data_IF_214814985122
#
_entry.id   IF_214814985122
#
_cell.length_a   1.000
_cell.length_b   1.000
_cell.length_c   1.000
_cell.angle_alpha   90.00
_cell.angle_beta   90.00
_cell.angle_gamma   90.00
#
_symmetry.space_group_name_H-M   'P 1'
#
loop_
_entity.id
_entity.type
_entity.pdbx_description
1 polymer ?
#
# COMPACT_ATOMS: atom_id res chain seq x y z
N UNK A 1 17.47 -22.58 0.19
CA UNK A 1 17.91 -21.26 0.64
C UNK A 1 16.83 -20.11 -0.85
N UNK A 2 15.47 -20.08 0.45
CA UNK A 2 14.56 -19.34 -0.18
C UNK A 2 13.50 -18.87 0.95
N UNK A 3 13.82 -17.77 0.88
CA UNK A 3 13.12 -17.04 2.08
C UNK A 3 10.91 -17.16 1.19
N UNK A 4 10.54 -17.79 2.38
CA UNK A 4 9.02 -17.97 1.96
C UNK A 4 8.53 -16.42 0.78
N UNK A 5 9.06 -15.16 1.65
CA UNK A 5 8.88 -14.00 0.63
C UNK A 5 9.53 -14.38 -0.59
N UNK A 6 10.28 -14.97 -1.25
CA UNK A 6 10.72 -15.49 -2.38
C UNK A 6 9.53 -15.92 -3.23
N UNK A 7 9.46 -17.35 -2.58
CA UNK A 7 8.03 -18.28 -3.17
C UNK A 7 6.70 -17.42 -3.52
N UNK A 8 6.81 -16.54 -2.62
CA UNK A 8 5.30 -16.00 -2.34
C UNK A 8 5.38 -14.84 -4.44
N UNK A 9 6.42 -14.48 -4.04
CA UNK A 9 6.75 -13.76 -5.27
C UNK A 9 6.62 -14.63 -6.69
N UNK A 10 7.10 -15.31 -6.35
CA UNK A 10 7.61 -16.35 -8.03
C UNK A 10 6.02 -16.60 -8.17
N UNK A 11 5.38 -17.36 -7.51
CA UNK A 11 4.05 -18.25 -7.20
C UNK A 11 3.08 -16.76 -7.34
N UNK A 12 2.57 -15.72 -7.00
CA UNK A 12 2.30 -14.57 -7.33
C UNK A 12 2.58 -13.91 -8.93
N UNK A 13 3.89 -13.84 -9.58
CA UNK A 13 4.13 -13.72 -11.27
C UNK A 13 3.72 -14.96 -12.25
N UNK A 14 3.79 -16.03 -11.58
CA UNK A 14 3.57 -17.00 -12.47
C UNK A 14 1.69 -16.91 -12.33
N UNK A 15 1.17 -17.10 -11.12
CA UNK A 15 -0.24 -16.64 -11.68
C UNK A 15 -0.78 -15.71 -12.02
N UNK A 16 -0.18 -14.13 -11.94
CA UNK A 16 -0.75 -13.52 -13.41
C UNK A 16 -0.25 -13.25 -14.57
N UNK A 17 0.88 -13.98 -15.08
CA UNK A 17 1.71 -14.42 -16.34
C UNK A 17 0.10 -14.98 -17.15
N UNK A 18 -0.17 -16.25 -16.15
CA UNK A 18 -1.11 -17.03 -16.35
C UNK A 18 -2.71 -16.22 -16.71
N UNK A 19 -2.56 -15.70 -15.95
CA UNK A 19 -4.24 -15.20 -16.01
C UNK A 19 -4.28 -13.92 -17.67
N UNK A 20 -2.68 -13.57 -17.65
CA UNK A 20 -2.98 -12.41 -18.53
C UNK A 20 -2.84 -13.17 -20.19
N UNK A 21 -2.81 -14.52 -20.51
CA UNK A 21 -2.78 -15.59 -20.96
C UNK A 21 -3.93 -16.41 -21.15
N UNK A 22 -4.89 -16.35 -19.99
CA UNK A 22 -5.97 -17.45 -20.16
C UNK A 22 -7.52 -16.61 -20.24
N UNK A 23 -7.18 -14.80 -19.69
CA UNK A 23 -8.72 -14.31 -19.43
C UNK A 23 -8.05 -13.28 -20.12
N UNK A 24 -9.51 -12.66 -20.11
CA UNK A 24 -9.65 -11.51 -21.11
C UNK A 24 -10.23 -10.41 -19.93
N UNK A 25 -9.83 -9.43 -19.16
CA UNK A 25 -10.30 -8.30 -18.14
C UNK A 25 -9.32 -6.87 -18.32
N UNK A 26 -9.99 -6.26 -17.95
CA UNK A 26 -9.47 -4.81 -17.80
C UNK A 26 -8.90 -4.44 -16.61
N UNK A 27 -8.68 -4.67 -15.41
CA UNK A 27 -7.98 -4.72 -14.42
C UNK A 27 -7.98 -5.72 -13.70
N UNK A 28 -6.65 -5.59 -13.04
CA UNK A 28 -6.61 -7.00 -11.92
C UNK A 28 -5.92 -6.37 -10.64
N UNK A 29 -7.17 -6.69 -9.48
CA UNK A 29 -7.25 -6.24 -7.97
C UNK A 29 -5.79 -7.28 -7.74
N UNK A 30 -4.97 -7.03 -6.99
CA UNK A 30 -4.05 -7.40 -5.90
C UNK A 30 -4.38 -7.19 -4.37
N UNK A 31 -5.22 -8.19 -3.57
CA UNK A 31 -5.28 -7.93 -2.48
C UNK A 31 -3.42 -8.23 -1.67
N UNK A 32 -3.01 -7.73 -1.13
CA UNK A 32 -1.51 -8.31 -0.03
C UNK A 32 -2.33 -8.61 1.37
N UNK A 33 -1.94 -9.61 1.82
CA UNK A 33 -2.03 -9.68 3.29
C UNK A 33 -1.93 -8.73 3.80
N UNK A 34 -2.65 -8.13 5.25
CA UNK A 34 -2.86 -7.16 5.60
C UNK A 34 -1.07 -6.85 6.75
N UNK A 35 -0.09 -8.05 6.57
CA UNK A 35 0.99 -7.40 7.75
C UNK A 35 2.17 -7.21 6.03
N UNK A 36 1.41 -7.66 4.87
CA UNK A 36 2.74 -7.87 3.43
C UNK A 36 3.07 -6.39 3.32
N UNK A 37 4.64 -5.90 2.94
CA UNK A 37 4.62 -4.68 2.36
C UNK A 37 4.29 -4.23 1.18
N UNK A 38 3.60 -3.21 0.84
CA UNK A 38 2.98 -3.03 -0.76
C UNK A 38 3.79 -2.85 -1.80
N UNK A 39 5.11 -2.31 -1.55
CA UNK A 39 6.14 -2.83 -2.29
C UNK A 39 6.77 -3.23 -2.75
N UNK A 40 6.93 -4.54 -1.90
CA UNK A 40 7.43 -5.97 -3.20
C UNK A 40 6.36 -6.45 -3.88
N UNK A 41 5.63 -5.83 -3.58
CA UNK A 41 4.03 -6.41 -4.68
C UNK A 41 4.32 -5.57 -5.85
N UNK A 42 4.55 -4.20 -5.65
CA UNK A 42 4.22 -3.80 -6.86
C UNK A 42 5.07 -3.47 -7.73
N UNK A 43 6.46 -3.55 -6.84
CA UNK A 43 8.22 -4.24 -8.22
C UNK A 43 7.58 -5.43 -8.94
N UNK A 44 6.96 -6.37 -8.76
CA UNK A 44 6.79 -7.25 -9.73
C UNK A 44 5.94 -6.62 -10.54
N UNK A 45 5.86 -5.95 -10.95
CA UNK A 45 4.86 -5.04 -11.89
C UNK A 45 5.53 -3.81 -12.27
N UNK A 46 6.50 -3.33 -12.01
CA UNK A 46 7.10 -2.12 -12.22
C UNK A 46 9.09 -2.69 -12.85
N UNK A 47 9.29 -3.64 -12.38
CA UNK A 47 10.55 -4.17 -13.12
C UNK A 47 10.52 -5.16 -14.08
N UNK A 48 11.98 -5.60 -14.62
CA UNK A 48 12.08 -5.96 -15.54
C UNK A 48 11.30 -7.26 -15.63
N UNK A 49 10.12 -7.73 -14.78
CA UNK A 49 9.70 -9.28 -15.04
C UNK A 49 8.87 -9.85 -16.16
N UNK A 50 8.15 -10.98 -16.17
CA UNK A 50 7.32 -10.98 -17.16
C UNK A 50 6.08 -10.53 -16.85
N UNK A 51 5.59 -10.23 -15.44
CA UNK A 51 4.74 -9.39 -14.83
C UNK A 51 4.67 -7.94 -15.83
N UNK A 52 5.62 -7.15 -15.14
CA UNK A 52 5.46 -6.05 -15.90
C UNK A 52 5.44 -5.77 -16.98
N UNK A 53 5.93 -6.82 -18.38
CA UNK A 53 5.55 -7.06 -19.34
C UNK A 53 4.33 -6.76 -20.50
N UNK A 54 3.30 -7.45 -19.21
CA UNK A 54 1.82 -7.42 -19.26
C UNK A 54 1.01 -6.45 -18.15
N UNK A 55 1.64 -6.12 -17.59
CA UNK A 55 0.40 -5.18 -16.49
C UNK A 55 1.34 -3.79 -16.59
N UNK A 56 0.49 -2.82 -16.06
CA UNK A 56 1.04 -1.48 -15.45
C UNK A 56 0.38 -1.31 -14.36
N UNK A 57 1.45 -0.50 -13.02
CA UNK A 57 0.34 -0.81 -11.95
C UNK A 57 -0.49 1.00 -12.19
N UNK A 58 -1.30 0.84 -11.76
CA UNK A 58 -2.71 1.61 -11.90
C UNK A 58 -2.65 2.53 -10.50
N UNK A 59 -2.68 2.26 -9.69
CA UNK A 59 -2.71 2.71 -8.34
C UNK A 59 -2.30 2.08 -6.99
N UNK A 60 -1.72 2.59 -6.21
CA UNK A 60 -1.69 1.71 -4.63
C UNK A 60 -2.57 2.91 -4.06
N UNK A 61 -3.65 1.30 -3.37
CA UNK A 61 -4.71 1.64 -2.33
C UNK A 61 -4.53 1.35 -1.00
N UNK A 62 -4.54 2.04 -0.24
CA UNK A 62 -4.63 1.39 1.20
C UNK A 62 -5.94 1.75 1.58
N UNK A 63 -6.39 0.85 2.33
CA UNK A 63 -7.68 0.99 3.35
C UNK A 63 -7.24 0.59 4.78
N UNK A 64 -7.72 2.28 5.25
CA UNK A 64 -7.42 2.22 6.89
C UNK A 64 -8.72 1.91 7.61
N UNK A 65 -8.67 1.16 8.81
CA UNK A 65 -9.55 1.48 9.66
C UNK A 65 -9.53 2.53 10.37
N UNK A 66 -10.12 3.62 10.27
CA UNK A 66 -9.84 5.36 10.93
C UNK A 66 -10.16 4.98 12.53
N UNK A 67 -10.69 4.62 12.93
CA UNK A 67 -10.90 4.27 14.39
C UNK A 67 -9.62 3.53 14.94
N UNK A 68 -9.35 2.87 14.45
CA UNK A 68 -8.06 1.68 15.06
C UNK A 68 -6.80 3.08 14.71
N UNK A 69 -6.55 3.57 13.89
CA UNK A 69 -5.82 4.54 13.25
C UNK A 69 -5.41 5.71 14.21
N UNK A 70 -6.44 6.22 14.50
CA UNK A 70 -6.61 7.26 15.43
C UNK A 70 -6.43 6.95 17.01
N UNK A 71 -7.04 5.77 17.27
CA UNK A 71 -6.47 4.53 18.55
C UNK A 71 -4.80 4.68 18.64
N UNK A 72 -4.10 4.58 17.37
CA UNK A 72 -2.98 4.03 17.27
C UNK A 72 -1.87 5.52 17.41
N UNK A 73 -2.22 6.32 16.73
CA UNK A 73 -1.81 8.29 16.51
C UNK A 73 -2.69 9.03 17.75
N UNK A 74 -2.93 9.10 18.64
CA UNK A 74 -4.02 9.85 19.52
C UNK A 74 -2.77 10.45 20.46
N UNK A 75 -2.35 11.77 20.49
CA UNK A 75 -2.07 13.02 21.07
C UNK A 75 -0.08 12.40 20.13
N UNK A 76 -0.57 12.68 19.04
CA UNK A 76 1.15 12.64 18.39
C UNK A 76 0.55 13.82 17.32
N UNK A 77 1.95 14.86 17.43
CA UNK A 77 1.83 15.61 16.19
C UNK A 77 2.13 15.75 15.29
N UNK A 78 2.83 14.49 14.92
CA UNK A 78 3.15 13.97 13.43
C UNK A 78 3.36 12.52 13.56
N UNK A 79 2.45 11.73 12.57
CA UNK A 79 2.82 10.26 12.87
C UNK A 79 4.33 10.13 12.31
N UNK A 80 4.84 9.48 13.00
CA UNK A 80 6.32 9.22 12.37
C UNK A 80 6.34 7.58 12.64
N UNK A 81 7.92 6.93 12.41
CA UNK A 81 8.05 5.79 12.61
C UNK A 81 8.42 5.68 14.00
N UNK A 82 8.48 4.77 15.04
CA UNK A 82 8.73 4.89 16.27
C UNK A 82 10.00 4.21 16.36
N UNK A 83 10.26 2.48 15.18
CA UNK A 83 11.34 1.64 15.63
C UNK A 83 12.56 1.74 14.41
N UNK A 84 13.54 0.93 14.50
CA UNK A 84 14.45 0.61 13.52
C UNK A 84 13.83 0.18 12.34
N UNK A 85 13.56 -0.09 10.63
CA UNK A 85 13.40 -0.50 9.91
C UNK A 85 13.66 -2.46 9.59
N UNK A 86 15.13 -2.35 10.26
CA UNK A 86 15.29 -3.53 10.49
C UNK A 86 15.12 -4.36 11.61
N UNK A 87 14.03 -4.06 12.38
CA UNK A 87 13.66 -4.92 13.70
C UNK A 87 12.88 -5.65 13.44
N UNK A 88 12.64 -5.97 12.34
CA UNK A 88 11.91 -7.61 11.66
C UNK A 88 10.48 -7.61 11.96
N UNK A 89 10.34 -8.75 12.73
CA UNK A 89 8.53 -9.10 12.83
C UNK A 89 8.53 -8.28 14.19
N UNK A 90 9.25 -8.11 14.60
CA UNK A 90 9.33 -6.91 16.42
C UNK A 90 8.63 -5.55 16.38
N UNK A 91 7.69 -5.24 14.97
CA UNK A 91 7.75 -3.29 14.34
C UNK A 91 5.99 -3.52 14.95
N UNK A 92 6.07 -2.27 15.69
CA UNK A 92 4.81 -2.01 16.20
C UNK A 92 3.65 -1.84 15.21
N UNK A 93 2.30 -1.87 15.42
CA UNK A 93 1.61 -1.81 13.90
C UNK A 93 1.75 -0.17 13.21
N UNK A 94 2.14 0.30 14.18
CA UNK A 94 1.77 2.37 14.18
C UNK A 94 2.77 2.11 12.68
N UNK A 95 3.78 1.56 13.08
CA UNK A 95 5.33 1.87 11.99
C UNK A 95 4.86 1.21 10.62
N UNK A 96 3.89 -0.01 10.63
CA UNK A 96 3.17 -0.72 9.35
C UNK A 96 2.34 0.02 8.84
N UNK A 97 1.63 0.92 9.54
CA UNK A 97 0.24 1.98 8.87
C UNK A 97 0.93 3.11 8.52
N UNK A 98 2.30 3.60 8.89
CA UNK A 98 2.99 4.82 8.15
C UNK A 98 3.43 4.35 7.01
N UNK A 99 4.48 2.93 6.80
CA UNK A 99 4.59 2.59 5.83
C UNK A 99 3.72 2.05 4.50
N UNK A 100 2.65 1.68 4.95
CA UNK A 100 1.67 1.42 3.96
C UNK A 100 0.96 3.07 3.40
N UNK A 101 0.59 4.19 4.58
CA UNK A 101 0.05 5.12 4.11
C UNK A 101 1.48 5.97 3.17
N UNK A 102 2.50 6.21 3.67
CA UNK A 102 3.75 6.81 2.89
C UNK A 102 4.15 6.10 1.40
N UNK A 103 3.46 5.22 0.67
CA UNK A 103 3.69 4.81 -0.56
C UNK A 103 2.06 4.67 -1.39
N UNK A 104 1.28 4.90 -0.55
CA UNK A 104 -0.27 4.95 -1.29
C UNK A 104 -0.50 6.40 -2.32
N UNK A 105 -0.91 5.80 -3.76
CA UNK A 105 -1.92 6.85 -4.60
C UNK A 105 -3.59 7.23 -3.98
N UNK A 106 -3.89 6.57 -3.34
CA UNK A 106 -5.20 6.40 -2.76
C UNK A 106 -5.35 6.02 -1.05
N UNK A 107 -5.91 6.21 -0.10
CA UNK A 107 -6.05 6.16 1.05
C UNK A 107 -7.70 6.25 1.60
N UNK A 108 -8.10 4.75 2.04
CA UNK A 108 -9.26 4.70 1.77
C UNK A 108 -9.47 4.94 3.83
N UNK A 109 -10.13 5.95 4.14
CA UNK A 109 -10.61 5.86 5.46
C UNK A 109 -11.96 5.11 5.83
N UNK A 110 -11.50 4.24 5.83
CA UNK A 110 -12.68 2.59 6.37
C UNK A 110 -13.32 3.33 7.45
N UNK A 111 -14.68 2.20 8.27
CA UNK A 111 -15.50 2.41 9.32
C UNK A 111 -15.27 3.92 10.06
N UNK A 112 -15.69 5.55 9.05
CA UNK A 112 -16.40 6.12 9.46
C UNK A 112 -17.48 6.29 10.58
N UNK A 113 -18.42 5.23 10.53
CA UNK A 113 -19.34 5.22 11.16
C UNK A 113 -19.09 4.66 12.61
N UNK A 114 -17.76 4.46 12.72
CA UNK A 114 -17.66 4.29 14.15
C UNK A 114 -16.68 5.60 14.58
N UNK A 115 -16.52 6.60 14.08
CA UNK A 115 -16.37 7.83 14.42
C UNK A 115 -16.76 8.73 14.35
N UNK A 116 -16.83 9.96 15.10
CA UNK A 116 -17.48 11.49 14.78
C UNK A 116 -16.70 12.13 14.10
N UNK A 117 -17.72 13.55 13.52
CA UNK A 117 -17.17 14.11 12.73
C UNK A 117 -15.58 14.93 13.08
N UNK A 118 -15.30 15.17 14.51
CA UNK A 118 -13.70 15.50 14.43
C UNK A 118 -12.79 14.46 14.15
N UNK A 119 -13.23 13.33 15.13
CA UNK A 119 -12.42 12.23 14.90
C UNK A 119 -11.76 11.88 13.31
N UNK A 120 -12.84 12.15 12.61
CA UNK A 120 -12.54 11.71 10.95
C UNK A 120 -11.61 12.98 10.54
N UNK A 121 -11.88 14.52 10.70
CA UNK A 121 -11.03 15.12 10.32
C UNK A 121 -9.84 15.07 10.88
N UNK A 122 -9.30 14.73 11.67
CA UNK A 122 -8.27 14.36 12.85
C UNK A 122 -7.72 13.05 11.83
N UNK A 123 -8.07 11.78 11.13
CA UNK A 123 -7.93 11.14 10.91
C UNK A 123 -7.31 11.77 9.33
N UNK A 124 -7.75 11.79 8.59
CA UNK A 124 -7.71 12.76 7.31
C UNK A 124 -6.09 13.40 7.43
N UNK A 125 -6.26 14.75 8.58
CA UNK A 125 -5.46 15.04 8.62
C UNK A 125 -4.13 14.62 8.98
N UNK A 126 -4.08 13.37 9.35
CA UNK A 126 -3.25 12.92 9.79
C UNK A 126 -2.46 12.01 8.22
N UNK A 127 -3.57 11.60 7.59
CA UNK A 127 -3.05 10.87 6.04
C UNK A 127 -2.62 11.93 5.29
N UNK A 128 -3.20 12.97 5.43
CA UNK A 128 -2.33 14.61 4.70
C UNK A 128 -1.37 14.75 5.31
N UNK A 129 -0.75 14.71 6.38
CA UNK A 129 0.29 15.00 6.75
C UNK A 129 1.55 13.87 6.26
N UNK A 130 0.93 12.74 6.36
CA UNK A 130 2.15 11.19 6.06
C UNK A 130 2.40 11.54 4.24
N UNK A 131 0.99 11.52 3.62
CA UNK A 131 1.01 11.39 2.45
C UNK A 131 0.44 12.36 1.73
N UNK A 132 0.56 13.73 1.74
CA UNK A 132 0.42 14.78 1.02
C UNK A 132 -0.49 14.95 -0.32
N UNK A 133 0.25 13.68 -1.24
CA UNK A 133 -0.10 13.67 -2.68
C UNK A 133 -1.20 12.77 -2.60
N UNK A 134 -1.45 12.00 -2.02
CA UNK A 134 -2.18 10.98 -2.17
C UNK A 134 -3.77 11.39 -1.89
N UNK A 135 -4.72 10.79 -2.43
CA UNK A 135 -6.72 10.93 -2.71
C UNK A 135 -6.91 10.43 -1.59
N UNK A 136 -7.85 10.81 -0.36
CA UNK A 136 -8.03 10.12 0.56
C UNK A 136 -9.43 10.34 0.51
N UNK A 137 -10.15 8.76 0.98
CA UNK A 137 -11.83 8.58 0.72
C UNK A 137 -11.95 8.40 1.75
N UNK A 138 -12.91 8.79 2.22
CA UNK A 138 -13.62 8.67 3.45
C UNK A 138 -14.94 7.43 3.38
N UNK A 139 -14.99 6.68 4.13
CA UNK A 139 -15.85 5.37 3.64
C UNK A 139 -16.76 4.65 4.92
N UNK A 140 -17.51 3.88 4.63
CA UNK A 140 -18.30 2.78 5.71
C UNK A 140 -18.56 1.69 4.66
N UNK A 141 -18.29 0.60 5.53
CA UNK A 141 -17.97 -0.67 4.89
C UNK A 141 -17.14 -0.34 3.46
N UNK A 142 -16.21 0.36 3.29
CA UNK A 142 -15.10 0.25 2.12
C UNK A 142 -16.04 1.09 0.65
N UNK A 143 -17.07 0.93 1.37
CA UNK A 143 -18.16 1.33 0.08
C UNK A 143 -17.67 2.95 -0.63
N UNK A 144 -16.54 2.44 -1.44
CA UNK A 144 -15.52 3.34 -2.74
C UNK A 144 -16.50 3.47 -4.13
N UNK A 145 -16.47 4.69 -4.76
CA UNK A 145 -16.88 4.34 -6.03
C UNK A 145 -15.27 3.32 -6.89
N UNK A 146 -15.55 2.67 -7.82
CA UNK A 146 -14.56 1.83 -8.22
C UNK A 146 -13.74 3.28 -9.19
N UNK A 147 -14.52 3.65 -9.80
CA UNK A 147 -14.02 4.86 -10.77
C UNK A 147 -12.77 5.65 -9.97
N UNK A 148 -13.05 5.99 -8.58
CA UNK A 148 -11.43 6.27 -7.98
C UNK A 148 -10.24 5.68 -7.61
N UNK A 149 -10.57 4.26 -8.08
CA UNK A 149 -9.72 3.58 -7.75
C UNK A 149 -9.20 2.52 -8.81
N UNK A 150 -9.92 2.24 -9.64
CA UNK A 150 -9.93 1.48 -11.03
C UNK A 150 -9.47 2.30 -12.19
N UNK A 151 -8.30 1.94 -13.08
CA UNK A 151 -7.89 2.91 -14.19
C UNK A 151 -7.91 4.84 -14.31
N UNK A 152 -7.08 4.55 -13.20
CA UNK A 152 -7.46 5.91 -12.80
C UNK A 152 -6.04 6.72 -13.18
N UNK A 153 -4.76 5.88 -13.56
CA UNK A 153 -3.65 5.97 -14.06
C UNK A 153 -3.00 6.85 -13.01
N UNK A 154 -2.72 6.92 -11.89
CA UNK A 154 -2.47 8.28 -11.20
C UNK A 154 -1.00 7.66 -10.13
N UNK A 155 -0.50 6.16 -11.25
CA UNK A 155 0.67 5.74 -10.31
C UNK A 155 1.96 6.27 -10.86
N UNK A 156 2.98 7.08 -10.53
CA UNK A 156 3.86 7.51 -10.97
C UNK A 156 5.12 6.72 -10.73
N UNK A 157 6.49 5.83 -11.34
CA UNK A 157 7.36 4.99 -10.67
C UNK A 157 8.12 5.54 -10.48
N UNK A 158 8.38 6.94 -10.90
CA UNK A 158 9.30 8.02 -10.18
C UNK A 158 9.67 8.43 -9.21
N UNK A 159 8.30 8.55 -8.84
CA UNK A 159 8.09 9.35 -7.46
C UNK A 159 7.77 8.55 -6.21
N UNK A 160 7.49 7.47 -6.64
CA UNK A 160 7.76 6.05 -5.74
C UNK A 160 9.09 5.37 -5.92
N UNK A 161 9.63 5.31 -6.32
CA UNK A 161 10.98 4.98 -6.80
C UNK A 161 11.86 6.06 -5.58
N UNK A 162 11.67 7.02 -5.21
CA UNK A 162 12.00 8.01 -4.07
C UNK A 162 11.83 7.68 -2.58
N UNK A 163 10.37 7.37 -2.55
CA UNK A 163 10.00 6.63 -1.47
C UNK A 163 10.56 6.29 -0.22
N UNK A 164 11.12 6.15 0.73
CA UNK A 164 12.19 5.36 1.79
C UNK A 164 11.59 3.68 1.51
N UNK A 165 10.19 3.54 1.91
CA UNK A 165 9.91 2.42 1.92
C UNK A 165 10.43 1.44 0.70
N UNK A 166 9.75 2.27 -0.47
CA UNK A 166 10.11 1.56 -1.53
C UNK A 166 11.55 1.22 -2.19
N UNK A 167 12.33 2.41 -1.15
CA UNK A 167 14.09 2.38 -1.35
C UNK A 167 14.67 1.12 -1.01
N UNK A 168 13.66 0.48 0.77
CA UNK A 168 14.24 -0.81 1.25
C UNK A 168 14.05 -2.16 0.20
N UNK A 169 12.50 -1.78 0.32
CA UNK A 169 12.59 -3.04 -0.99
C UNK A 169 13.22 -3.01 -2.10
N UNK A 170 13.97 -2.21 -2.30
CA UNK A 170 15.14 -2.15 -3.69
C UNK A 170 16.32 -2.85 -3.37
N UNK A 171 16.69 -2.47 -2.14
CA UNK A 171 18.21 -2.80 -1.89
C UNK A 171 18.11 -4.05 -1.26
N UNK A 172 17.15 -4.62 -0.30
CA UNK A 172 16.77 -5.83 0.00
C UNK A 172 17.22 -7.20 -1.11
N UNK A 173 16.65 -6.59 -2.06
CA UNK A 173 16.59 -7.29 -3.45
C UNK A 173 17.89 -7.88 -3.88
N UNK A 174 18.72 -6.89 -3.46
CA UNK A 174 20.06 -6.58 -3.89
C UNK A 174 21.66 -7.48 -3.49
N UNK A 175 21.23 -7.41 -2.19
CA UNK A 175 21.20 -8.06 -0.95
C UNK A 175 21.81 -10.46 -0.96
N UNK A 176 20.24 -10.76 -2.05
CA UNK A 176 20.45 -11.84 -2.52
C UNK A 176 20.81 -12.24 -3.35
#
# INVERSE_FOLDING_TARGET
NGCICCELQDDLETAVVRLANERSFDALVVESSGISEPAPVARLFTTESRAAARYRVDALVTVIDTRQFIDAFSGADVPERLTDPDAGDDRPLSDLLVEQIEVSNVVVCNKADLCTDPEIEEAVGLVEALQPSAETVVTEFAAVDPDRILDVGIFDESEVGDLPGWKRALDEARDD
#
